data_IF_472339934968
#
_entry.id   IF_472339934968
#
_cell.length_a   1.000
_cell.length_b   1.000
_cell.length_c   1.000
_cell.angle_alpha   90.00
_cell.angle_beta   90.00
_cell.angle_gamma   90.00
#
_symmetry.space_group_name_H-M   'P 1'
#
loop_
_entity.id
_entity.type
_entity.pdbx_description
1 polymer ?
#
# COMPACT_ATOMS: atom_id res chain seq x y z
N UNK A 1 16.05 26.91 -5.40
CA UNK A 1 16.50 26.81 -6.70
C UNK A 1 16.47 25.18 -6.57
N UNK A 2 16.18 24.20 -7.30
CA UNK A 2 16.25 23.04 -6.83
C UNK A 2 17.47 22.87 -7.77
N UNK A 3 18.57 21.91 -7.35
CA UNK A 3 19.86 21.61 -7.93
C UNK A 3 19.03 20.41 -9.37
N UNK A 4 19.87 20.58 -10.28
CA UNK A 4 19.43 19.85 -11.44
C UNK A 4 20.00 18.43 -11.32
N UNK A 5 19.26 17.74 -10.93
CA UNK A 5 19.02 15.71 -10.83
C UNK A 5 20.45 15.29 -11.60
N UNK A 6 21.02 14.72 -10.98
CA UNK A 6 22.31 14.30 -11.18
C UNK A 6 21.75 12.85 -12.42
N UNK A 7 22.24 13.11 -13.93
CA UNK A 7 21.86 12.08 -14.53
C UNK A 7 21.85 10.45 -14.01
N UNK A 8 20.89 10.11 -13.81
CA UNK A 8 20.59 8.81 -13.09
C UNK A 8 21.75 7.41 -14.25
N UNK A 9 22.55 6.94 -13.42
CA UNK A 9 23.21 5.89 -14.15
C UNK A 9 22.01 5.04 -14.50
N UNK A 10 22.54 4.17 -15.81
CA UNK A 10 21.15 3.64 -16.63
C UNK A 10 21.35 2.18 -14.98
N UNK A 11 21.87 1.21 -15.09
CA UNK A 11 21.48 0.66 -13.52
C UNK A 11 20.86 1.69 -12.73
N UNK A 12 20.89 2.51 -11.96
CA UNK A 12 20.10 3.31 -10.96
C UNK A 12 18.52 3.10 -11.78
N UNK A 13 18.88 3.50 -12.86
CA UNK A 13 17.45 3.66 -13.66
C UNK A 13 16.45 2.53 -13.63
N UNK A 14 17.43 1.45 -14.02
CA UNK A 14 16.64 0.22 -13.73
C UNK A 14 16.15 -0.31 -12.39
N UNK A 15 17.18 -0.47 -11.46
CA UNK A 15 16.77 -0.35 -10.24
C UNK A 15 15.66 0.05 -9.70
N UNK A 16 15.17 1.58 -9.98
CA UNK A 16 14.31 2.52 -9.88
C UNK A 16 13.08 1.96 -10.65
N UNK A 17 13.22 1.55 -12.07
CA UNK A 17 11.90 0.68 -12.76
C UNK A 17 11.73 -0.58 -11.64
N UNK A 18 12.54 -1.30 -11.41
CA UNK A 18 12.12 -2.43 -10.72
C UNK A 18 11.47 -1.59 -9.21
N UNK A 19 11.79 -1.20 -8.84
CA UNK A 19 11.26 -0.31 -7.34
C UNK A 19 10.13 0.23 -7.84
N UNK A 20 9.61 0.24 -8.82
CA UNK A 20 8.10 1.20 -9.17
C UNK A 20 7.00 0.30 -9.63
N UNK A 21 7.55 -0.99 -10.42
CA UNK A 21 6.87 -2.30 -10.19
C UNK A 21 6.09 -3.12 -8.98
N UNK A 22 7.13 -2.82 -8.37
CA UNK A 22 6.92 -3.27 -6.72
C UNK A 22 5.97 -2.87 -5.79
N UNK A 23 6.41 -1.69 -5.86
CA UNK A 23 5.63 -0.52 -4.85
C UNK A 23 4.40 -0.32 -5.22
N UNK A 24 4.01 -0.34 -7.07
CA UNK A 24 2.24 -0.08 -7.85
C UNK A 24 2.20 -1.87 -7.36
N UNK A 25 2.59 -2.63 -6.65
CA UNK A 25 1.99 -3.88 -6.57
C UNK A 25 1.76 -4.24 -5.55
N UNK A 26 2.41 -3.78 -3.88
CA UNK A 26 2.36 -3.48 -3.60
C UNK A 26 1.17 -2.33 -2.80
N UNK A 27 0.98 -1.55 -3.20
CA UNK A 27 -0.25 -0.75 -3.28
C UNK A 27 -2.16 -1.02 -3.76
N UNK A 28 -1.82 -2.46 -4.53
CA UNK A 28 -3.09 -2.88 -5.16
C UNK A 28 -3.00 -2.64 -6.95
N UNK A 29 -2.26 -1.89 -6.97
CA UNK A 29 -2.06 -1.29 -8.66
C UNK A 29 -1.36 -2.07 -9.54
N UNK A 30 -2.20 -3.45 -9.85
CA UNK A 30 -1.66 -4.26 -10.86
C UNK A 30 -1.70 -4.36 -12.08
N UNK A 31 -2.74 -3.05 -13.13
CA UNK A 31 -2.76 -2.89 -13.95
C UNK A 31 -1.43 -2.16 -14.17
N UNK A 32 -0.93 -0.71 -13.30
CA UNK A 32 0.19 -0.04 -13.73
C UNK A 32 1.57 -0.83 -13.00
N UNK A 33 1.59 -1.96 -12.49
CA UNK A 33 3.20 -2.43 -11.89
C UNK A 33 3.36 -3.27 -13.34
N UNK A 34 2.05 -4.60 -14.20
CA UNK A 34 2.49 -4.81 -15.21
C UNK A 34 2.76 -3.43 -16.34
N UNK A 35 2.06 -2.98 -16.51
CA UNK A 35 2.36 -1.27 -17.09
C UNK A 35 4.10 -1.29 -17.98
N UNK A 36 4.63 -0.89 -15.95
CA UNK A 36 6.09 -0.90 -15.76
C UNK A 36 6.55 -1.99 -16.33
N UNK A 37 6.23 -3.33 -16.12
CA UNK A 37 7.11 -4.56 -16.40
C UNK A 37 6.93 -5.26 -17.82
N UNK A 38 6.13 -3.98 -18.68
CA UNK A 38 5.75 -4.70 -20.12
C UNK A 38 6.15 -3.44 -21.11
N UNK A 39 6.50 -2.39 -20.71
CA UNK A 39 6.70 -0.87 -21.30
C UNK A 39 7.66 -0.21 -21.03
N UNK A 40 8.09 -0.18 -19.65
CA UNK A 40 9.79 0.34 -19.54
C UNK A 40 10.77 -0.49 -18.94
N UNK A 41 10.21 -1.38 -18.38
CA UNK A 41 11.58 -2.42 -18.11
C UNK A 41 12.83 -2.74 -19.20
N UNK A 42 11.71 -3.17 -19.85
CA UNK A 42 12.79 -3.85 -21.59
C UNK A 42 13.61 -2.61 -21.72
N UNK A 43 13.01 -1.42 -22.42
CA UNK A 43 14.00 -0.27 -21.93
C UNK A 43 15.46 -0.04 -21.71
N UNK A 44 14.68 0.12 -19.89
CA UNK A 44 15.82 0.23 -19.12
C UNK A 44 16.95 -1.54 -19.11
N UNK A 45 16.60 -2.58 -19.38
CA UNK A 45 17.40 -3.32 -19.55
C UNK A 45 18.43 -3.74 -20.71
N UNK A 46 17.86 -2.48 -21.47
CA UNK A 46 18.39 -2.26 -23.18
C UNK A 46 19.53 -1.08 -22.70
N UNK A 47 19.05 -0.18 -22.20
CA UNK A 47 20.31 1.13 -21.37
C UNK A 47 21.41 0.27 -20.91
N UNK A 48 20.71 -0.42 -19.95
CA UNK A 48 21.96 -0.82 -18.67
C UNK A 48 22.99 -2.10 -19.61
N UNK A 49 22.28 -2.87 -20.52
CA UNK A 49 22.99 -4.27 -21.07
C UNK A 49 24.02 -3.69 -21.48
N UNK A 50 23.77 -2.30 -22.38
CA UNK A 50 24.81 -1.54 -23.26
C UNK A 50 26.28 -0.99 -22.61
N UNK A 51 25.85 -1.02 -20.80
CA UNK A 51 26.53 -0.30 -19.91
C UNK A 51 27.64 -1.07 -19.25
N UNK A 52 27.39 -2.45 -19.62
CA UNK A 52 28.81 -3.56 -19.20
C UNK A 52 28.61 -4.84 -20.16
N UNK A 53 29.98 -5.15 -20.09
CA UNK A 53 30.58 -6.20 -20.70
C UNK A 53 30.48 -7.09 -20.48
N UNK A 54 29.21 -7.91 -20.01
CA UNK A 54 28.76 -8.93 -19.33
C UNK A 54 28.20 -10.06 -20.56
N UNK A 55 28.47 -11.45 -20.35
CA UNK A 55 27.73 -11.92 -21.11
C UNK A 55 26.20 -12.58 -21.11
N UNK A 56 25.41 -12.95 -21.51
CA UNK A 56 23.64 -12.95 -21.68
C UNK A 56 23.66 -13.84 -20.40
N UNK A 57 24.02 -14.76 -19.78
CA UNK A 57 23.92 -15.31 -18.90
C UNK A 57 24.46 -14.80 -17.49
N UNK A 58 25.37 -14.05 -17.51
CA UNK A 58 26.07 -13.24 -16.02
C UNK A 58 24.73 -11.65 -15.85
N UNK A 59 24.38 -11.17 -17.56
CA UNK A 59 23.70 -10.13 -17.45
C UNK A 59 22.15 -10.75 -17.23
N UNK A 60 21.29 -12.01 -17.27
CA UNK A 60 20.19 -12.60 -16.43
C UNK A 60 20.22 -12.48 -15.18
N UNK A 61 21.40 -13.61 -14.63
CA UNK A 61 22.01 -13.48 -13.33
C UNK A 61 21.70 -12.39 -12.08
N UNK A 62 22.26 -11.52 -12.86
CA UNK A 62 22.23 -9.83 -12.01
C UNK A 62 21.14 -9.32 -12.53
N UNK A 63 20.15 -9.41 -13.50
CA UNK A 63 19.02 -9.08 -13.50
C UNK A 63 18.02 -9.41 -12.67
N UNK A 64 18.26 -10.85 -12.16
CA UNK A 64 17.50 -12.15 -11.10
C UNK A 64 17.88 -11.03 -10.15
N UNK A 65 19.12 -10.79 -9.75
CA UNK A 65 19.30 -10.88 -8.02
C UNK A 65 19.02 -8.83 -7.82
N UNK A 66 19.10 -8.30 -8.63
CA UNK A 66 18.52 -6.58 -8.64
C UNK A 66 17.18 -6.78 -8.34
N UNK A 67 16.40 -7.57 -9.50
CA UNK A 67 15.36 -7.79 -9.04
C UNK A 67 14.26 -8.41 -7.86
N UNK A 68 15.01 -9.44 -7.10
CA UNK A 68 14.97 -10.33 -6.08
C UNK A 68 15.69 -9.27 -4.86
N UNK A 69 16.40 -8.54 -4.45
CA UNK A 69 16.63 -7.21 -3.92
C UNK A 69 15.64 -5.91 -3.77
N UNK A 70 14.92 -5.71 -4.88
CA UNK A 70 14.56 -4.74 -4.72
C UNK A 70 12.79 -5.54 -4.29
N UNK A 71 12.39 -6.80 -4.74
CA UNK A 71 11.25 -7.35 -4.23
C UNK A 71 11.27 -7.23 -2.91
N UNK A 72 12.51 -7.90 -1.90
CA UNK A 72 12.28 -7.95 -1.21
C UNK A 72 12.30 -7.20 -0.29
N UNK A 73 13.27 -5.85 -0.71
CA UNK A 73 12.91 -3.80 -0.18
C UNK A 73 11.33 -4.11 0.07
N UNK A 74 10.48 -4.01 -1.06
CA UNK A 74 9.27 -3.88 -0.85
C UNK A 74 8.39 -4.77 0.00
N UNK A 75 8.54 -5.92 0.17
CA UNK A 75 8.40 -6.74 1.13
C UNK A 75 8.67 -6.23 3.04
N UNK A 76 9.68 -5.95 2.77
CA UNK A 76 9.93 -5.01 4.23
C UNK A 76 9.36 -4.33 4.41
N UNK A 77 9.31 -2.92 3.35
CA UNK A 77 8.34 -1.75 3.07
C UNK A 77 6.79 -2.21 4.13
N UNK A 78 6.23 -3.27 3.11
CA UNK A 78 5.12 -3.58 3.32
C UNK A 78 4.86 -3.79 4.97
N UNK A 79 5.55 -4.83 5.28
CA UNK A 79 5.62 -4.98 6.82
C UNK A 79 5.83 -3.85 7.96
N UNK A 80 6.96 -2.96 7.69
CA UNK A 80 7.36 -1.61 8.23
C UNK A 80 5.70 -0.98 8.23
N UNK A 81 4.88 -0.53 7.04
CA UNK A 81 3.32 0.23 6.45
C UNK A 81 2.80 -0.32 7.84
N UNK A 82 2.47 -2.32 7.41
CA UNK A 82 1.24 -2.66 8.64
C UNK A 82 1.38 -2.44 9.75
N UNK A 83 3.06 -2.11 10.52
CA UNK A 83 3.50 -2.01 11.58
C UNK A 83 3.00 -0.21 12.10
N UNK A 84 3.44 0.55 11.58
CA UNK A 84 2.91 1.93 11.33
C UNK A 84 1.46 2.08 11.11
N UNK A 85 0.29 1.25 10.64
CA UNK A 85 -0.95 1.26 10.23
C UNK A 85 -1.39 1.26 11.69
N UNK A 86 -1.04 -0.44 12.67
CA UNK A 86 -2.01 -0.44 13.47
C UNK A 86 -1.23 0.10 14.51
N UNK A 87 0.05 1.20 15.06
CA UNK A 87 0.57 1.96 15.60
C UNK A 87 -0.33 3.01 15.53
N UNK A 88 -0.52 3.89 14.27
CA UNK A 88 -1.43 4.82 14.25
C UNK A 88 -2.66 4.58 14.48
N UNK A 89 -3.01 3.66 14.03
CA UNK A 89 -5.02 3.31 14.43
C UNK A 89 -5.17 3.13 15.74
N UNK A 90 -4.23 2.61 16.78
CA UNK A 90 -4.52 2.65 17.79
C UNK A 90 -3.89 4.22 18.46
N UNK A 91 -3.20 4.99 18.50
CA UNK A 91 -3.26 6.24 18.40
C UNK A 91 -4.53 7.22 18.37
N UNK A 92 -5.17 7.05 17.32
CA UNK A 92 -5.98 7.69 16.94
C UNK A 92 -7.23 7.22 17.48
N UNK A 93 -7.84 6.02 17.56
CA UNK A 93 -8.66 5.41 17.92
C UNK A 93 -8.69 5.90 19.82
N UNK A 94 -7.60 5.92 20.42
CA UNK A 94 -7.31 6.51 22.02
C UNK A 94 -7.48 8.04 21.82
N UNK A 95 -7.28 8.97 20.88
CA UNK A 95 -7.41 10.06 21.01
C UNK A 95 -9.38 10.39 20.30
N UNK A 96 -10.12 9.96 19.88
CA UNK A 96 -10.81 10.10 18.97
C UNK A 96 -11.86 9.76 20.40
N UNK A 97 -11.76 8.35 21.16
CA UNK A 97 -12.05 8.32 22.41
C UNK A 97 -12.63 9.11 23.58
N UNK A 98 -11.23 9.60 23.67
CA UNK A 98 -10.73 10.90 24.69
C UNK A 98 -11.86 11.71 24.25
N UNK A 99 -11.40 12.58 23.16
CA UNK A 99 -12.62 13.65 22.76
C UNK A 99 -13.85 13.53 22.85
N UNK A 100 -14.24 11.90 22.07
CA UNK A 100 -15.82 11.95 22.04
C UNK A 100 -16.38 11.71 23.25
N UNK A 101 -15.23 10.86 24.46
CA UNK A 101 -15.53 10.85 25.76
C UNK A 101 -16.26 12.30 26.30
N UNK A 102 -14.80 13.58 26.37
CA UNK A 102 -15.33 14.82 26.63
C UNK A 102 -16.10 15.44 26.02
N UNK A 103 -16.93 15.50 25.12
CA UNK A 103 -17.70 16.09 24.48
C UNK A 103 -19.03 15.06 24.98
N UNK A 104 -19.30 13.88 25.04
CA UNK A 104 -20.47 13.22 25.71
C UNK A 104 -20.25 14.00 27.07
N UNK A 105 -19.56 14.12 27.85
CA UNK A 105 -19.86 14.72 29.45
C UNK A 105 -20.12 15.84 29.58
N UNK A 106 -20.03 16.94 28.51
CA UNK A 106 -19.82 18.18 28.53
C UNK A 106 -21.27 18.14 28.08
N UNK A 107 -21.85 17.60 27.06
CA UNK A 107 -23.46 17.34 26.56
C UNK A 107 -24.13 16.77 27.90
N UNK A 108 -23.90 16.04 28.04
CA UNK A 108 -24.71 14.89 29.85
C UNK A 108 -24.71 16.48 30.54
N UNK A 109 -23.40 17.27 31.09
CA UNK A 109 -23.42 18.57 31.79
C UNK A 109 -24.50 19.54 31.36
N UNK A 110 -24.61 19.51 30.30
CA UNK A 110 -25.47 20.45 29.49
C UNK A 110 -27.13 20.07 30.06
N UNK A 111 -27.46 19.15 29.24
CA UNK A 111 -28.90 18.40 29.32
C UNK A 111 -29.30 18.78 31.09
N UNK A 112 -28.63 18.12 31.84
CA UNK A 112 -28.72 18.42 33.31
C UNK A 112 -28.90 19.57 33.79
N UNK A 113 -28.16 20.42 33.36
CA UNK A 113 -28.38 21.96 33.77
C UNK A 113 -29.77 22.69 32.83
N UNK A 114 -30.21 22.09 31.67
CA UNK A 114 -31.26 22.33 31.24
C UNK A 114 -32.56 21.48 31.90
N UNK A 115 -32.31 20.42 31.96
CA UNK A 115 -33.82 19.75 33.06
C UNK A 115 -33.77 20.31 34.25
N UNK A 116 -32.61 20.71 35.06
CA UNK A 116 -32.90 21.53 36.25
C UNK A 116 -32.92 19.69 37.33
N UNK A 117 -32.09 18.97 37.34
CA UNK A 117 -31.76 18.08 38.24
C UNK A 117 -32.85 17.18 37.84
N UNK A 118 -33.83 17.32 36.84
CA UNK A 118 -34.83 16.04 36.32
C UNK A 118 -34.41 15.34 35.45
N UNK A 119 -34.19 13.61 35.97
CA UNK A 119 -34.10 13.06 34.54
C UNK A 119 -34.57 13.09 33.90
N UNK A 120 -34.00 13.30 32.47
CA UNK A 120 -34.27 13.54 31.54
C UNK A 120 -34.47 12.08 30.87
N UNK A 121 -35.86 11.57 30.64
CA UNK A 121 -35.70 9.98 30.03
C UNK A 121 -35.56 9.71 28.50
N UNK A 122 -35.04 8.78 28.57
CA UNK A 122 -34.23 8.80 27.19
C UNK A 122 -35.26 8.75 26.26
N UNK A 123 -34.51 10.10 25.12
CA UNK A 123 -35.61 9.76 23.77
C UNK A 123 -35.75 8.44 23.83
N UNK A 124 -36.94 8.15 23.29
CA UNK A 124 -37.66 6.84 23.16
C UNK A 124 -36.57 6.51 21.81
N UNK A 125 -36.28 5.48 22.06
CA UNK A 125 -35.40 5.02 20.68
C UNK A 125 -36.35 4.38 19.75
N UNK A 126 -36.94 4.95 18.67
CA UNK A 126 -38.00 4.80 17.63
C UNK A 126 -36.94 3.33 17.37
N UNK A 127 -36.96 2.62 17.78
CA UNK A 127 -37.31 1.47 17.49
C UNK A 127 -37.98 1.35 16.25
N UNK A 128 -37.51 1.39 15.03
CA UNK A 128 -38.92 1.09 13.93
C UNK A 128 -38.90 -0.44 14.23
N UNK A 129 -40.23 -0.50 13.74
CA UNK A 129 -40.52 -1.61 14.41
C UNK A 129 -40.49 -2.66 13.30
N UNK A 130 -39.88 -3.87 13.92
CA UNK A 130 -39.63 -4.63 12.46
C UNK A 130 -40.29 -4.87 11.67
N UNK A 131 -38.83 -4.77 10.51
CA UNK A 131 -38.88 -5.51 9.55
C UNK A 131 -37.75 -7.06 10.38
N UNK A 132 -38.23 -8.33 10.47
CA UNK A 132 -36.92 -9.27 10.35
C UNK A 132 -36.01 -8.76 9.75
N UNK A 133 -35.21 -7.52 10.07
CA UNK A 133 -33.49 -7.89 9.75
C UNK A 133 -32.68 -8.94 10.30
N UNK A 134 -33.35 -10.30 9.78
CA UNK A 134 -31.93 -11.25 9.63
C UNK A 134 -30.88 -10.72 10.31
N UNK A 135 -30.31 -11.37 11.22
CA UNK A 135 -28.93 -10.90 11.54
C UNK A 135 -27.84 -10.09 10.68
N UNK A 136 -28.13 -8.93 10.38
CA UNK A 136 -27.03 -8.04 9.34
C UNK A 136 -25.64 -8.64 9.73
N UNK A 137 -25.15 -9.94 8.67
CA UNK A 137 -23.80 -9.97 9.00
C UNK A 137 -23.17 -8.75 9.34
N UNK A 138 -22.93 -8.01 10.45
CA UNK A 138 -22.20 -7.56 10.75
C UNK A 138 -20.95 -7.15 9.74
N UNK A 139 -21.53 -5.66 9.17
CA UNK A 139 -21.09 -5.17 7.75
C UNK A 139 -19.41 -5.11 8.33
N UNK A 140 -18.79 -5.93 7.58
CA UNK A 140 -17.75 -5.95 7.65
C UNK A 140 -17.28 -5.01 7.81
N UNK A 141 -16.00 -4.75 9.02
CA UNK A 141 -15.50 -3.73 8.92
C UNK A 141 -14.82 -3.31 8.02
N UNK A 142 -14.69 -2.34 7.07
CA UNK A 142 -13.94 -1.90 6.20
C UNK A 142 -12.44 -1.78 6.43
N UNK A 143 -12.50 -2.80 6.69
CA UNK A 143 -11.13 -3.66 6.67
C UNK A 143 -9.97 -3.03 5.79
N UNK A 144 -9.35 -1.90 5.83
CA UNK A 144 -8.83 -1.36 4.80
C UNK A 144 -8.03 -2.41 4.07
N UNK A 145 -8.53 -2.47 3.12
CA UNK A 145 -8.28 -3.99 2.25
C UNK A 145 -6.63 -4.04 2.31
N UNK A 146 -6.63 -5.56 2.66
CA UNK A 146 -4.80 -5.86 3.45
C UNK A 146 -4.38 -5.97 2.22
N UNK A 147 -3.26 -5.24 1.89
CA UNK A 147 -2.06 -5.33 0.44
C UNK A 147 -1.96 -5.90 0.00
N UNK A 148 -2.99 -6.43 -1.22
CA UNK A 148 -3.17 -7.61 -1.88
C UNK A 148 -2.38 -8.19 -3.06
N UNK A 149 -0.80 -7.56 -2.55
CA UNK A 149 0.17 -8.60 -3.37
C UNK A 149 0.89 -9.24 -2.47
N UNK A 150 0.78 -10.77 -3.44
CA UNK A 150 1.93 -11.87 -3.39
C UNK A 150 2.50 -11.03 -4.23
N UNK A 151 4.18 -10.66 -3.40
CA UNK A 151 5.13 -10.07 -4.23
C UNK A 151 5.39 -9.91 -5.50
N UNK A 152 5.76 -9.75 -6.45
CA UNK A 152 6.13 -10.19 -7.51
C UNK A 152 7.30 -11.12 -7.56
N UNK A 153 7.16 -12.09 -8.58
CA UNK A 153 8.08 -13.24 -9.31
C UNK A 153 8.63 -13.25 -9.72
N UNK A 154 10.09 -13.04 -10.16
CA UNK A 154 11.10 -13.05 -11.57
C UNK A 154 10.51 -14.19 -12.64
N UNK A 155 9.88 -14.85 -12.36
CA UNK A 155 9.22 -15.93 -13.09
C UNK A 155 8.47 -15.43 -14.94
N UNK A 156 7.58 -14.19 -13.95
CA UNK A 156 6.26 -13.24 -14.34
C UNK A 156 7.03 -12.06 -15.56
N UNK A 157 8.21 -12.09 -15.64
CA UNK A 157 9.17 -11.64 -16.38
C UNK A 157 10.45 -11.65 -17.28
N UNK A 158 10.83 -13.26 -16.73
CA UNK A 158 11.64 -14.05 -17.05
C UNK A 158 11.39 -13.72 -18.87
N UNK A 159 10.74 -14.34 -19.75
CA UNK A 159 10.62 -14.77 -20.82
C UNK A 159 10.70 -13.36 -21.16
N UNK A 160 10.37 -12.57 -21.08
CA UNK A 160 10.37 -10.52 -21.36
C UNK A 160 11.59 -10.50 -21.92
N UNK A 161 12.36 -10.75 -20.48
CA UNK A 161 13.71 -10.53 -20.69
C UNK A 161 14.67 -11.32 -21.54
N UNK A 162 13.96 -12.14 -21.76
CA UNK A 162 15.54 -13.33 -22.72
C UNK A 162 14.65 -12.81 -24.13
N UNK A 163 13.72 -12.27 -24.35
CA UNK A 163 13.14 -12.04 -25.73
C UNK A 163 14.30 -10.84 -26.05
N UNK A 164 13.89 -9.98 -25.00
CA UNK A 164 14.96 -8.35 -24.86
C UNK A 164 17.03 -9.01 -25.09
N UNK A 165 17.06 -9.99 -24.33
CA UNK A 165 18.48 -9.80 -24.49
C UNK A 165 19.28 -11.38 -25.80
N UNK A 166 18.56 -11.87 -26.06
CA UNK A 166 18.50 -12.63 -27.33
C UNK A 166 18.47 -11.65 -29.10
N UNK A 167 17.92 -10.76 -28.76
CA UNK A 167 17.59 -9.72 -29.92
C UNK A 167 18.83 -8.40 -30.00
N UNK A 168 19.64 -8.77 -28.77
CA UNK A 168 21.12 -7.57 -28.98
C UNK A 168 22.30 -8.39 -28.83
#
# INVERSE_FOLDING_TARGET
MSSPSTPVSPLEALKAGFRRACVRRLVGDEAGAIDVLKNEIPKLVVGWAKTTSLDAAEKKGKLKEMFDDESGRADELATAFDLFAGRFEARVAELVRKELGDVTNRLEQIVEAMSGGTPVEPLPQESEGGSEVEPVEAEEEEDLDPPKGIGLRFDEIEEMIDQVLSDD
#
